data_IF_630813356467
#
_entry.id   IF_630813356467
#
_cell.length_a   1.000
_cell.length_b   1.000
_cell.length_c   1.000
_cell.angle_alpha   90.00
_cell.angle_beta   90.00
_cell.angle_gamma   90.00
#
_symmetry.space_group_name_H-M   'P 1'
#
loop_
_entity.id
_entity.type
_entity.pdbx_description
1 polymer ?
#
# COMPACT_ATOMS: atom_id res chain seq x y z
N UNK A 1 -11.64 5.21 -22.60
CA UNK A 1 -12.53 5.41 -21.38
C UNK A 1 -11.32 6.00 -20.32
N UNK A 2 -11.62 6.52 -19.42
CA UNK A 2 -10.93 6.95 -18.23
C UNK A 2 -11.14 6.06 -17.36
N UNK A 3 -10.14 5.80 -16.20
CA UNK A 3 -10.17 5.43 -15.06
C UNK A 3 -10.74 5.64 -13.86
N UNK A 4 -12.09 4.94 -13.29
CA UNK A 4 -12.79 5.17 -12.34
C UNK A 4 -11.28 6.11 -11.48
N UNK A 5 -12.22 7.17 -11.09
CA UNK A 5 -11.88 8.30 -9.90
C UNK A 5 -12.40 8.07 -8.85
N UNK A 6 -11.48 6.99 -7.79
CA UNK A 6 -11.62 6.77 -6.90
C UNK A 6 -12.44 8.20 -6.01
N UNK A 7 -14.04 7.98 -5.34
CA UNK A 7 -14.41 8.64 -4.60
C UNK A 7 -13.65 9.08 -3.15
N UNK A 8 -12.74 10.20 -2.79
CA UNK A 8 -12.45 10.38 -1.59
C UNK A 8 -13.53 10.21 -0.36
N UNK A 9 -14.76 10.61 -0.30
CA UNK A 9 -15.74 9.79 0.39
C UNK A 9 -16.39 8.81 0.58
N UNK A 10 -15.98 7.82 -0.64
CA UNK A 10 -16.61 6.45 -0.21
C UNK A 10 -15.36 5.60 0.71
N UNK A 11 -14.02 5.90 -0.09
CA UNK A 11 -13.20 5.77 0.19
C UNK A 11 -12.51 6.18 1.77
N UNK A 12 -12.92 7.14 2.13
CA UNK A 12 -12.83 7.60 3.55
C UNK A 12 -13.71 6.77 4.88
N UNK A 13 -14.98 6.92 3.91
CA UNK A 13 -16.18 6.07 4.98
C UNK A 13 -15.75 4.30 5.11
N UNK A 14 -14.93 3.73 3.90
CA UNK A 14 -14.48 2.39 3.55
C UNK A 14 -13.59 2.06 4.70
N UNK A 15 -12.65 3.19 5.17
CA UNK A 15 -11.35 3.20 5.94
C UNK A 15 -12.17 3.00 7.05
N UNK A 16 -13.03 4.05 7.46
CA UNK A 16 -13.51 4.49 8.69
C UNK A 16 -14.14 2.72 9.36
N UNK A 17 -14.75 2.29 8.71
CA UNK A 17 -15.63 0.79 8.82
C UNK A 17 -14.40 -0.07 8.94
N UNK A 18 -13.35 -0.22 8.46
CA UNK A 18 -12.07 -1.59 8.92
C UNK A 18 -11.76 -1.14 10.06
N UNK A 19 -11.21 0.54 10.47
CA UNK A 19 -10.94 0.60 11.61
C UNK A 19 -11.27 0.09 12.85
N UNK A 20 -13.17 0.66 12.97
CA UNK A 20 -14.03 0.29 13.85
C UNK A 20 -14.09 -1.49 13.72
N UNK A 21 -13.72 -2.28 12.78
CA UNK A 21 -13.71 -3.59 12.65
C UNK A 21 -12.42 -4.34 13.97
N UNK A 22 -11.39 -3.28 13.74
CA UNK A 22 -10.04 -3.96 14.21
C UNK A 22 -10.00 -3.50 15.53
N UNK A 23 -10.79 -1.96 15.86
CA UNK A 23 -11.04 -1.80 17.51
C UNK A 23 -11.67 -2.51 17.86
N UNK A 24 -12.91 -3.17 17.17
CA UNK A 24 -13.97 -3.98 18.16
C UNK A 24 -13.54 -5.84 17.86
N UNK A 25 -12.71 -6.21 17.21
CA UNK A 25 -11.51 -7.34 17.42
C UNK A 25 -10.25 -7.14 18.31
N UNK A 26 -9.77 -5.82 18.27
CA UNK A 26 -7.95 -5.92 18.84
C UNK A 26 -7.88 -4.82 20.33
N UNK A 27 -9.50 -4.05 20.29
CA UNK A 27 -9.56 -3.06 21.40
C UNK A 27 -8.77 -1.58 20.74
N UNK A 28 -8.20 -0.36 21.67
CA UNK A 28 -8.22 0.72 21.05
C UNK A 28 -6.73 0.99 20.82
N UNK A 29 -5.83 -0.12 21.01
CA UNK A 29 -4.50 -0.17 21.12
C UNK A 29 -3.96 -0.94 20.23
N UNK A 30 -4.83 -1.11 18.96
CA UNK A 30 -5.15 -2.32 17.62
C UNK A 30 -3.46 -1.78 16.84
N UNK A 31 -3.46 0.00 16.76
CA UNK A 31 -2.59 0.34 15.81
C UNK A 31 -0.92 0.35 16.36
N UNK A 32 -0.91 0.18 17.39
CA UNK A 32 0.68 -0.14 18.52
C UNK A 32 1.49 -0.96 17.52
N UNK A 33 1.03 -2.25 17.15
CA UNK A 33 1.67 -2.78 16.31
C UNK A 33 2.13 -2.76 14.90
N UNK A 34 1.33 -1.56 14.30
CA UNK A 34 1.67 -1.03 12.92
C UNK A 34 2.47 0.60 13.02
N UNK A 35 2.56 1.13 13.94
CA UNK A 35 3.41 1.94 13.71
C UNK A 35 4.52 2.49 12.50
N UNK A 36 5.29 3.57 12.03
CA UNK A 36 6.08 3.19 11.73
C UNK A 36 7.67 2.51 13.19
N UNK A 37 8.69 1.94 12.42
CA UNK A 37 9.43 1.04 13.40
C UNK A 37 8.58 -0.23 13.66
N UNK A 38 7.64 -0.53 13.45
CA UNK A 38 7.24 -2.17 13.68
C UNK A 38 7.14 -3.09 12.93
N UNK A 39 7.43 -4.26 13.21
CA UNK A 39 7.05 -5.29 12.26
C UNK A 39 5.82 -5.29 11.37
N UNK A 40 4.48 -4.73 12.17
CA UNK A 40 3.42 -4.94 11.19
C UNK A 40 3.30 -3.58 10.07
N UNK A 41 4.12 -2.48 10.51
CA UNK A 41 4.79 -1.70 9.16
C UNK A 41 5.28 -1.91 7.93
N UNK A 42 6.31 -2.61 8.41
CA UNK A 42 7.64 -3.68 7.72
C UNK A 42 6.64 -4.95 6.76
N UNK A 43 5.86 -5.55 7.37
CA UNK A 43 4.76 -6.25 6.11
C UNK A 43 4.03 -5.65 5.30
N UNK A 44 3.65 -4.06 5.40
CA UNK A 44 2.86 -3.39 4.83
C UNK A 44 3.43 -3.22 3.34
N UNK A 45 5.37 -2.90 3.60
CA UNK A 45 6.08 -2.55 2.76
C UNK A 45 6.27 -3.79 1.81
N UNK A 46 6.20 -4.99 2.18
CA UNK A 46 6.87 -6.09 2.18
C UNK A 46 5.45 -6.62 0.86
N UNK A 47 4.29 -6.62 1.70
CA UNK A 47 3.06 -6.46 0.98
C UNK A 47 3.05 -6.00 -0.58
N UNK A 48 3.41 -4.15 -0.09
CA UNK A 48 3.45 -3.01 -1.21
C UNK A 48 4.34 -3.92 -2.34
N UNK A 49 5.69 -3.83 -2.18
CA UNK A 49 6.78 -4.93 -3.29
C UNK A 49 6.28 -5.61 -3.95
N UNK A 50 5.56 -6.70 -3.41
CA UNK A 50 5.48 -8.07 -3.84
C UNK A 50 3.89 -7.84 -4.51
N UNK A 51 3.23 -7.42 -4.50
CA UNK A 51 2.13 -7.01 -5.04
C UNK A 51 2.36 -6.20 -6.15
N UNK A 52 2.75 -5.28 -6.45
CA UNK A 52 3.53 -4.25 -7.37
C UNK A 52 4.05 -5.31 -8.36
N UNK A 53 5.19 -6.35 -7.63
CA UNK A 53 6.12 -7.12 -8.57
C UNK A 53 4.62 -8.31 -9.36
N UNK A 54 3.98 -8.56 -8.47
CA UNK A 54 3.24 -9.51 -9.52
C UNK A 54 2.18 -8.78 -10.51
N UNK A 55 1.56 -7.22 -9.91
CA UNK A 55 1.24 -6.63 -11.10
C UNK A 55 2.22 -6.50 -12.62
N UNK A 56 2.89 -6.14 -12.47
CA UNK A 56 4.53 -6.16 -13.57
C UNK A 56 4.63 -7.71 -14.30
N UNK A 57 4.56 -8.66 -13.25
CA UNK A 57 4.92 -9.79 -14.18
C UNK A 57 4.40 -10.70 -14.54
N UNK A 58 2.80 -10.27 -14.52
CA UNK A 58 1.68 -11.61 -14.11
C UNK A 58 0.11 -10.85 -15.05
N UNK A 59 0.57 -9.20 -14.76
CA UNK A 59 -0.80 -8.77 -15.46
C UNK A 59 -0.18 -7.45 -16.82
N UNK A 60 0.83 -6.94 -16.84
CA UNK A 60 1.80 -5.94 -17.48
C UNK A 60 2.09 -7.28 -18.98
N UNK A 61 2.26 -8.09 -18.53
CA UNK A 61 3.13 -8.98 -19.53
C UNK A 61 2.18 -10.13 -20.09
N UNK A 62 1.24 -9.99 -19.51
CA UNK A 62 0.03 -10.95 -20.21
C UNK A 62 -0.61 -10.17 -21.55
N UNK A 63 -0.46 -11.06 -22.67
CA UNK A 63 -0.53 -11.04 -23.99
C UNK A 63 -2.06 -10.04 -24.22
N UNK A 64 -2.52 -10.25 -23.42
CA UNK A 64 -4.60 -9.58 -23.84
C UNK A 64 -4.12 -8.07 -23.02
N UNK A 65 -3.13 -7.79 -22.02
CA UNK A 65 -2.89 -6.75 -21.59
C UNK A 65 -2.36 -5.88 -22.54
N UNK A 66 -1.20 -6.72 -22.93
CA UNK A 66 -0.07 -5.96 -23.92
C UNK A 66 -1.21 -5.95 -25.51
N UNK A 67 -1.88 -6.47 -25.60
CA UNK A 67 -3.26 -6.07 -27.25
C UNK A 67 -3.93 -4.71 -26.87
N UNK A 68 -4.10 -3.99 -25.77
CA UNK A 68 -5.25 -2.95 -25.35
C UNK A 68 -3.99 -1.97 -24.37
N UNK A 69 -3.85 -0.71 -25.33
CA UNK A 69 -3.33 0.26 -24.72
C UNK A 69 -4.55 0.93 -23.30
N UNK A 70 -5.23 0.74 -23.34
CA UNK A 70 -6.43 1.43 -22.33
C UNK A 70 -6.27 0.00 -21.13
N UNK A 71 -6.05 -0.78 -20.74
CA UNK A 71 -5.78 -2.25 -20.40
C UNK A 71 -4.18 -1.70 -19.56
N UNK A 72 -3.55 -1.82 -20.39
CA UNK A 72 -1.73 -1.91 -20.29
C UNK A 72 -1.76 -0.10 -19.20
N UNK A 73 -2.33 0.75 -19.62
CA UNK A 73 -2.28 2.02 -19.03
C UNK A 73 -2.64 2.18 -17.50
N UNK A 74 -4.06 1.09 -17.44
CA UNK A 74 -4.16 1.20 -16.22
C UNK A 74 -3.31 -0.14 -15.27
N UNK A 75 -3.31 -1.02 -16.01
CA UNK A 75 -2.43 -1.89 -14.85
C UNK A 75 -0.94 -1.18 -14.77
N UNK A 76 -0.37 -0.79 -15.31
CA UNK A 76 1.03 0.94 -15.44
C UNK A 76 0.77 1.36 -13.83
N UNK A 77 -0.64 2.19 -14.17
CA UNK A 77 -0.84 2.65 -13.09
C UNK A 77 -0.78 2.14 -11.85
N UNK A 78 -1.55 0.55 -11.71
CA UNK A 78 -1.87 0.09 -10.34
C UNK A 78 -0.51 -0.36 -9.97
N UNK A 79 0.39 -0.65 -10.37
CA UNK A 79 1.91 -0.76 -10.32
C UNK A 79 2.42 0.23 -9.72
N UNK A 80 2.49 1.47 -10.24
CA UNK A 80 3.02 2.88 -9.58
C UNK A 80 2.21 3.40 -8.52
N UNK A 81 1.41 3.36 -8.50
CA UNK A 81 0.41 3.33 -7.31
C UNK A 81 0.77 2.42 -5.88
N UNK A 82 1.35 1.23 -6.21
CA UNK A 82 1.75 0.19 -5.17
C UNK A 82 3.01 0.63 -4.76
N UNK A 83 4.65 1.43 -5.95
CA UNK A 83 5.54 1.90 -5.83
C UNK A 83 5.42 2.75 -5.19
N UNK A 84 4.71 3.76 -5.35
CA UNK A 84 3.95 5.32 -4.62
C UNK A 84 4.24 4.92 -3.40
N UNK A 85 3.27 3.80 -2.39
CA UNK A 85 3.00 3.16 -1.45
C UNK A 85 4.05 3.19 -0.51
N UNK A 86 4.89 1.78 -1.52
CA UNK A 86 5.62 1.51 -0.93
C UNK A 86 7.02 2.24 -0.40
N UNK A 87 6.96 3.54 -1.39
CA UNK A 87 8.18 4.70 -1.14
C UNK A 87 7.84 5.61 -0.09
N UNK A 88 6.76 5.79 0.04
CA UNK A 88 5.78 6.69 1.62
C UNK A 88 5.58 6.09 2.35
N UNK A 89 5.72 4.96 2.64
CA UNK A 89 5.71 3.79 4.27
C UNK A 89 6.89 3.58 4.28
N UNK A 90 7.85 3.46 3.05
CA UNK A 90 9.36 3.14 4.00
C UNK A 90 10.02 4.87 3.99
N UNK A 91 10.08 5.89 3.61
CA UNK A 91 10.61 6.80 4.44
C UNK A 91 9.93 6.81 5.62
N UNK A 92 8.76 6.85 5.99
CA UNK A 92 8.03 6.77 7.31
C UNK A 92 8.74 5.82 8.32
N UNK A 93 8.74 5.14 7.98
CA UNK A 93 9.34 3.46 8.14
C UNK A 93 10.96 3.67 9.02
N UNK A 94 11.62 4.19 8.02
CA UNK A 94 13.26 4.32 7.73
C UNK A 94 13.63 5.54 8.63
N UNK A 95 12.78 6.91 8.96
CA UNK A 95 12.86 8.25 9.63
C UNK A 95 13.19 7.91 11.09
N UNK A 96 12.34 6.76 11.57
CA UNK A 96 12.40 6.07 12.77
C UNK A 96 13.38 5.41 13.39
N UNK A 97 13.93 4.67 12.36
CA UNK A 97 15.19 3.84 12.80
C UNK A 97 16.30 4.88 13.24
N UNK A 98 16.48 6.18 12.22
CA UNK A 98 17.63 6.72 12.80
C UNK A 98 17.36 7.12 13.90
N UNK A 99 16.06 7.92 14.71
CA UNK A 99 15.69 8.59 15.78
C UNK A 99 16.65 7.67 16.82
N UNK A 100 16.59 6.25 16.69
CA UNK A 100 16.61 5.13 18.02
C UNK A 100 18.35 4.60 17.99
N UNK A 101 19.07 5.58 17.48
CA UNK A 101 20.74 5.62 17.65
C UNK A 101 21.16 6.23 18.96
N UNK A 102 21.30 5.05 19.93
CA UNK A 102 22.35 5.26 21.04
C UNK A 102 23.73 6.16 20.16
N UNK A 103 24.50 7.15 20.86
CA UNK A 103 25.77 7.14 20.43
C UNK A 103 26.64 6.21 21.19
N UNK A 104 27.60 5.49 20.56
CA UNK A 104 28.44 4.84 20.97
C UNK A 104 29.26 5.25 22.69
#
# INVERSE_FOLDING_TARGET
MSAPAINPLEAEQERQRLVNELIAEHGPNWSEQYKPGSFGCHELLDRASLTSDMVEQLVLSHPACLRNAEWYALAEQAAAALQELYQRVGAEHLDDDEGSGEPS
#
